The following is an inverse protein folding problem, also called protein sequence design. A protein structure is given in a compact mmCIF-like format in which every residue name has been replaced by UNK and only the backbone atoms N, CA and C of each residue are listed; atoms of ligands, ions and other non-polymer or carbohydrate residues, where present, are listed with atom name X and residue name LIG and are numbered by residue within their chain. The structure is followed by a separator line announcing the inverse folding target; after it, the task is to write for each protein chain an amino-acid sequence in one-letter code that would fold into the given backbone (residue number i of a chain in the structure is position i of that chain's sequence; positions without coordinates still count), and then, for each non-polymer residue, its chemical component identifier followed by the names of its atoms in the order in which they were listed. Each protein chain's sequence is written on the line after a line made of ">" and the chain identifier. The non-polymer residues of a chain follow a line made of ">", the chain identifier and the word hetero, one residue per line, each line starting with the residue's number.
data_IF_419905477290
#
_entry.id   IF_419905477290
#
_cell.length_a   1.000
_cell.length_b   1.000
_cell.length_c   1.000
_cell.angle_alpha   90.00
_cell.angle_beta   90.00
_cell.angle_gamma   90.00
#
_symmetry.space_group_name_H-M   'P 1'
#
loop_
_entity.id
_entity.type
_entity.pdbx_description
1 polymer ?
#
# COMPACT_ATOMS: atom_id res chain seq x y z
N UNK A 1 15.38 -28.61 -5.42
CA UNK A 1 14.02 -28.47 -5.26
C UNK A 1 13.34 -27.47 -4.43
N UNK A 2 14.10 -26.46 -3.87
CA UNK A 2 13.51 -25.11 -3.26
C UNK A 2 13.22 -24.08 -4.48
N UNK A 3 13.92 -24.00 -5.58
CA UNK A 3 13.30 -23.18 -6.29
C UNK A 3 11.90 -22.75 -7.03
N UNK A 4 11.45 -23.98 -7.76
CA UNK A 4 10.07 -23.98 -8.43
C UNK A 4 9.37 -22.94 -6.82
N UNK A 5 8.98 -24.06 -6.15
CA UNK A 5 8.19 -23.35 -5.03
C UNK A 5 8.53 -21.97 -4.68
N UNK A 6 9.69 -20.90 -4.40
CA UNK A 6 9.66 -19.95 -4.17
C UNK A 6 9.14 -19.03 -5.50
N UNK A 7 9.37 -19.51 -6.65
CA UNK A 7 9.09 -18.66 -7.76
C UNK A 7 6.89 -18.36 -7.85
N UNK A 8 6.70 -19.59 -7.31
CA UNK A 8 5.30 -19.59 -7.63
C UNK A 8 4.29 -18.76 -6.11
N UNK A 9 5.00 -18.32 -5.22
CA UNK A 9 4.82 -17.86 -4.50
C UNK A 9 4.77 -16.60 -4.10
N UNK A 10 6.09 -16.19 -5.24
CA UNK A 10 6.12 -14.33 -5.73
C UNK A 10 5.10 -14.63 -6.83
N UNK A 11 4.65 -15.26 -7.82
CA UNK A 11 4.16 -15.02 -8.90
C UNK A 11 2.55 -14.99 -8.37
N UNK A 12 1.63 -15.64 -7.37
CA UNK A 12 0.84 -15.63 -6.20
C UNK A 12 0.51 -14.46 -5.45
N UNK A 13 1.67 -13.83 -5.25
CA UNK A 13 1.87 -12.57 -4.22
C UNK A 13 1.26 -11.47 -5.40
N UNK A 14 2.06 -11.45 -6.41
CA UNK A 14 1.83 -10.55 -7.63
C UNK A 14 0.65 -10.31 -8.18
N UNK A 15 -0.50 -11.56 -8.21
CA UNK A 15 -1.47 -11.43 -8.36
C UNK A 15 -2.20 -10.96 -7.53
N UNK A 16 -2.31 -11.49 -6.31
CA UNK A 16 -3.35 -11.06 -5.20
C UNK A 16 -3.24 -9.20 -5.04
N UNK A 17 -2.10 -8.80 -4.79
CA UNK A 17 -1.47 -7.78 -5.04
C UNK A 17 -2.34 -6.68 -6.21
N UNK A 18 -2.21 -7.25 -7.30
CA UNK A 18 -3.37 -6.80 -8.13
C UNK A 18 -4.77 -6.83 -7.88
N UNK A 19 -4.76 -7.73 -8.01
CA UNK A 19 -6.80 -7.98 -7.18
C UNK A 19 -7.06 -6.82 -5.81
N UNK A 20 -5.93 -7.23 -4.73
CA UNK A 20 -6.24 -5.52 -3.99
C UNK A 20 -6.54 -4.41 -4.34
N UNK A 21 -5.14 -4.22 -5.48
CA UNK A 21 -5.39 -2.31 -6.35
C UNK A 21 -6.56 -2.29 -6.78
N UNK A 22 -7.40 -3.50 -7.99
CA UNK A 22 -8.40 -3.26 -8.18
C UNK A 22 -9.96 -3.57 -7.67
N UNK A 23 -9.75 -4.32 -6.72
CA UNK A 23 -10.52 -4.28 -5.60
C UNK A 23 -11.00 -3.16 -4.71
N UNK A 24 -9.60 -2.25 -4.25
CA UNK A 24 -10.28 -0.65 -3.89
C UNK A 24 -10.51 0.22 -4.84
N UNK A 25 -10.37 0.37 -5.88
CA UNK A 25 -10.30 1.05 -7.34
C UNK A 25 -12.09 0.93 -7.92
N UNK A 26 -12.59 -0.38 -7.95
CA UNK A 26 -13.54 -0.07 -8.38
C UNK A 26 -14.71 -0.16 -7.10
N UNK A 27 -14.40 -0.40 -5.82
CA UNK A 27 -15.20 -0.28 -5.11
C UNK A 27 -15.52 1.06 -4.05
N UNK A 28 -13.66 1.58 -4.02
CA UNK A 28 -14.18 2.89 -3.47
C UNK A 28 -13.32 3.87 -4.06
N UNK A 29 -14.31 5.09 -4.16
CA UNK A 29 -13.19 6.70 -4.62
C UNK A 29 -12.52 6.82 -3.81
N UNK A 30 -11.36 7.80 -4.74
CA UNK A 30 -10.31 8.52 -3.78
C UNK A 30 -8.88 8.05 -3.86
N UNK A 31 -8.89 6.46 -4.20
CA UNK A 31 -7.83 6.21 -4.45
C UNK A 31 -7.60 6.30 -5.62
N UNK A 32 -6.01 6.10 -6.40
CA UNK A 32 -5.78 6.36 -7.39
C UNK A 32 -4.49 5.81 -8.32
N UNK A 33 -4.89 4.42 -9.02
CA UNK A 33 -2.83 4.18 -9.02
C UNK A 33 -2.51 4.65 -9.85
N UNK A 34 -1.41 5.54 -9.74
CA UNK A 34 -0.26 6.11 -10.50
C UNK A 34 0.90 5.06 -11.20
N UNK A 35 1.03 5.52 -12.48
CA UNK A 35 2.24 5.09 -12.49
C UNK A 35 3.29 5.42 -12.32
N UNK A 36 4.91 4.44 -13.02
CA UNK A 36 6.29 5.08 -12.67
C UNK A 36 6.29 6.83 -12.50
N UNK A 37 6.24 7.12 -13.80
CA UNK A 37 6.89 8.28 -14.56
C UNK A 37 6.02 9.64 -13.72
N UNK A 38 4.43 9.35 -12.81
CA UNK A 38 4.17 10.14 -12.40
C UNK A 38 4.31 9.94 -10.58
N UNK A 39 4.99 8.83 -10.53
CA UNK A 39 5.56 8.75 -9.12
C UNK A 39 6.87 9.33 -8.94
N UNK A 40 7.07 9.17 -9.51
CA UNK A 40 9.06 10.28 -9.86
C UNK A 40 8.58 11.78 -9.72
N UNK A 41 7.81 12.03 -10.73
CA UNK A 41 7.14 13.84 -10.62
C UNK A 41 6.83 14.12 -8.95
N UNK A 42 5.87 13.61 -8.79
CA UNK A 42 5.10 13.62 -7.39
C UNK A 42 6.38 13.62 -6.16
N UNK A 43 7.43 12.52 -5.90
CA UNK A 43 8.37 12.59 -5.12
C UNK A 43 9.44 13.75 -5.54
N UNK A 44 9.52 14.48 -6.50
CA UNK A 44 10.07 15.60 -7.22
C UNK A 44 9.41 16.84 -6.56
N UNK A 45 7.92 16.79 -7.36
CA UNK A 45 7.39 17.78 -6.47
C UNK A 45 7.23 18.24 -5.41
N UNK A 46 7.17 16.91 -4.28
CA UNK A 46 7.32 16.92 -2.87
C UNK A 46 8.95 17.24 -2.27
N UNK A 47 9.90 17.37 -3.07
CA UNK A 47 11.15 17.03 -2.85
C UNK A 47 11.68 16.02 -1.83
N UNK A 48 10.96 14.93 -2.11
CA UNK A 48 11.40 13.83 -1.26
C UNK A 48 12.14 12.79 -2.53
N UNK A 49 13.05 12.28 -1.65
CA UNK A 49 14.44 11.07 -2.01
C UNK A 49 13.65 10.58 -3.22
N UNK A 50 14.02 9.85 -4.18
CA UNK A 50 13.65 8.54 -5.11
C UNK A 50 13.59 7.32 -4.90
N UNK A 51 14.49 7.53 -3.62
CA UNK A 51 14.75 5.76 -3.31
C UNK A 51 13.46 5.10 -2.59
N UNK A 52 12.34 6.28 -2.50
CA UNK A 52 11.25 5.64 -1.58
C UNK A 52 10.09 5.17 -3.02
N UNK A 53 10.57 5.19 -4.09
CA UNK A 53 9.85 5.03 -5.41
C UNK A 53 8.91 3.69 -5.27
N UNK A 54 9.34 2.82 -4.40
CA UNK A 54 8.58 1.54 -4.57
C UNK A 54 8.16 1.10 -2.92
N UNK A 55 8.13 2.77 -2.26
CA UNK A 55 7.61 2.50 -0.82
C UNK A 55 6.37 2.70 -0.90
N UNK A 56 4.95 2.84 -1.46
CA UNK A 56 4.02 2.99 -2.13
C UNK A 56 3.48 2.19 -3.10
N UNK A 57 1.92 2.08 -3.33
CA UNK A 57 1.43 1.32 -4.69
C UNK A 57 0.91 1.74 -5.05
N UNK A 58 -0.16 3.32 -4.10
CA UNK A 58 -1.37 4.30 -4.79
C UNK A 58 -1.12 5.20 -4.04
N UNK A 59 -2.04 6.26 -4.36
CA UNK A 59 -2.25 7.66 -3.77
C UNK A 59 -3.65 7.87 -3.29
N UNK A 60 -4.19 8.45 -2.20
CA UNK A 60 -4.98 8.19 -1.48
C UNK A 60 -5.42 9.80 -1.24
N UNK A 61 -6.91 10.48 -1.98
CA UNK A 61 -6.88 12.07 -1.21
C UNK A 61 -8.19 11.80 -1.06
N UNK A 62 -8.89 11.99 0.19
CA UNK A 62 -9.52 12.05 1.03
C UNK A 62 -10.72 12.74 0.57
N UNK A 63 -10.60 14.19 -0.09
CA UNK A 63 -11.20 14.91 -0.61
C UNK A 63 -11.94 14.98 -2.03
N UNK A 64 -11.77 13.74 -2.68
CA UNK A 64 -12.07 13.20 -3.89
C UNK A 64 -13.05 11.86 -3.67
N UNK A 65 -13.37 11.63 -2.74
CA UNK A 65 -14.15 10.37 -2.28
C UNK A 65 -15.34 11.22 -3.06
N UNK A 66 -16.37 10.02 -3.82
CA UNK A 66 -17.25 10.60 -4.57
C UNK A 66 -17.30 11.33 -5.69
N UNK A 67 -15.89 11.65 -5.92
CA UNK A 67 -15.42 12.92 -7.32
C UNK A 67 -15.06 12.27 -8.58
N UNK A 68 -15.04 12.73 -9.57
CA UNK A 68 -14.75 12.20 -10.73
C UNK A 68 -12.93 13.23 -11.15
N UNK A 69 -12.14 12.03 -11.70
CA UNK A 69 -10.61 13.32 -11.66
C UNK A 69 -10.80 13.64 -12.83
N UNK A 70 -10.19 14.78 -13.68
CA UNK A 70 -9.53 15.20 -14.44
C UNK A 70 -7.92 15.65 -15.00
N UNK A 71 -7.33 15.68 -15.73
CA UNK A 71 -5.82 15.52 -16.17
C UNK A 71 -4.72 16.46 -14.74
N UNK A 72 -5.86 17.74 -14.54
CA UNK A 72 -4.61 18.61 -13.61
C UNK A 72 -4.62 17.74 -12.30
N UNK A 73 -5.06 16.60 -11.93
CA UNK A 73 -5.71 16.31 -10.66
C UNK A 73 -4.63 16.72 -9.87
N UNK A 74 -3.03 16.07 -9.82
CA UNK A 74 -1.95 16.24 -8.98
C UNK A 74 -1.47 17.23 -8.50
N UNK A 75 -1.32 18.55 -9.22
CA UNK A 75 -1.22 19.49 -8.60
C UNK A 75 -1.77 20.17 -7.80
N UNK A 76 -3.09 20.10 -8.19
CA UNK A 76 -4.16 20.77 -7.43
C UNK A 76 -4.24 20.41 -5.78
N UNK A 77 -4.03 19.04 -5.57
CA UNK A 77 -4.36 18.11 -4.42
C UNK A 77 -3.17 17.90 -3.79
N UNK A 78 -1.70 18.37 -4.02
CA UNK A 78 -0.38 17.68 -4.07
C UNK A 78 -0.84 17.64 -2.31
N UNK A 79 -0.72 18.80 -1.56
CA UNK A 79 -0.83 18.46 -0.22
C UNK A 79 -2.12 17.60 0.72
N UNK A 80 -3.03 17.37 -0.02
CA UNK A 80 -4.06 16.51 0.42
C UNK A 80 -3.79 15.10 -0.05
N UNK A 81 -2.72 14.63 -0.49
CA UNK A 81 -2.29 13.69 -1.19
C UNK A 81 -1.38 12.88 -0.07
N UNK A 82 -2.34 11.20 0.13
CA UNK A 82 -2.10 10.01 1.17
C UNK A 82 -1.05 9.23 0.17
N UNK A 83 0.04 8.95 0.43
CA UNK A 83 0.69 7.64 0.41
C UNK A 83 0.19 6.49 0.70
N UNK A 84 0.00 5.51 -0.20
CA UNK A 84 -0.92 3.94 0.09
C UNK A 84 0.10 2.86 0.04
N UNK A 85 1.02 1.90 0.49
CA UNK A 85 1.78 1.13 0.94
C UNK A 85 0.48 -0.42 1.15
N UNK A 86 0.09 -0.93 -0.06
CA UNK A 86 -1.00 -2.16 -0.12
C UNK A 86 -0.17 -3.55 0.93
N UNK A 87 -1.11 -4.12 1.61
CA UNK A 87 -0.91 -5.53 1.97
C UNK A 87 -2.21 -6.02 2.06
N UNK A 88 -2.33 -7.19 0.80
CA UNK A 88 -3.03 -7.92 0.68
C UNK A 88 -3.35 -8.99 1.22
N UNK A 89 -4.29 -10.04 1.34
CA UNK A 89 -4.93 -11.36 1.92
C UNK A 89 -6.07 -11.80 1.42
N UNK A 90 -5.79 -13.30 0.74
CA UNK A 90 -7.04 -13.47 0.74
C UNK A 90 -7.85 -14.91 1.65
N UNK A 91 -6.86 -14.88 2.98
CA UNK A 91 -7.30 -15.15 4.48
C UNK A 91 -8.55 -14.95 5.11
N UNK A 92 -9.31 -15.45 5.92
CA UNK A 92 -11.05 -15.49 5.94
C UNK A 92 -10.34 -14.53 7.65
N UNK A 93 -10.69 -12.64 7.53
CA UNK A 93 -10.44 -12.76 8.43
C UNK A 93 -11.48 -11.23 8.99
N UNK A 94 -12.67 -11.69 9.54
CA UNK A 94 -13.74 -11.27 9.75
C UNK A 94 -13.57 -9.75 10.64
N UNK A 95 -12.28 -9.85 11.70
CA UNK A 95 -11.90 -8.36 12.18
C UNK A 95 -10.91 -7.93 11.72
N UNK A 96 -10.75 -7.51 10.37
CA UNK A 96 -9.40 -6.71 9.90
C UNK A 96 -8.75 -5.54 10.49
N UNK A 97 -8.06 -5.75 10.84
CA UNK A 97 -6.66 -6.60 10.79
C UNK A 97 -5.84 -7.28 11.30
N UNK A 98 -6.70 -8.07 12.72
CA UNK A 98 -6.44 -9.20 13.39
C UNK A 98 -6.33 -10.43 12.81
N UNK A 99 -5.14 -10.56 13.19
CA UNK A 99 -4.14 -11.88 12.83
C UNK A 99 -4.53 -11.54 10.92
N UNK A 100 -3.73 -10.70 10.54
CA UNK A 100 -3.44 -10.60 9.23
C UNK A 100 -1.97 -10.27 9.28
N UNK A 101 -0.99 -11.09 8.76
CA UNK A 101 0.20 -11.57 8.48
C UNK A 101 0.42 -10.83 7.15
N UNK A 102 1.88 -10.29 7.14
CA UNK A 102 2.37 -9.20 6.08
C UNK A 102 4.04 -9.14 6.43
N UNK A 103 4.56 -8.50 4.70
CA UNK A 103 5.64 -8.08 5.27
C UNK A 103 5.86 -6.53 4.79
N UNK A 104 6.76 -5.87 5.28
CA UNK A 104 6.82 -4.50 4.56
C UNK A 104 8.50 -4.41 4.95
N UNK A 105 9.15 -3.35 3.70
CA UNK A 105 10.57 -3.26 4.00
C UNK A 105 10.41 -2.01 4.91
N UNK A 106 12.51 -1.91 4.74
CA UNK A 106 12.90 -1.07 5.69
C UNK A 106 12.46 0.40 5.45
N UNK A 107 11.86 0.74 4.12
CA UNK A 107 12.63 1.81 3.35
C UNK A 107 10.74 2.18 3.41
N UNK A 108 9.89 1.63 3.35
CA UNK A 108 8.60 1.65 3.37
C UNK A 108 8.54 2.49 4.89
N UNK A 109 8.79 1.21 6.30
CA UNK A 109 8.74 1.82 7.65
C UNK A 109 9.33 3.56 7.70
N UNK A 110 10.28 3.59 7.26
CA UNK A 110 11.14 4.88 7.07
C UNK A 110 10.50 6.15 6.26
N UNK A 111 9.43 5.77 5.21
CA UNK A 111 9.21 6.49 4.60
C UNK A 111 7.74 7.31 5.08
N UNK A 112 7.04 6.43 5.84
CA UNK A 112 6.04 6.07 6.50
C UNK A 112 6.33 7.46 8.01
N UNK A 113 7.63 7.01 8.51
CA UNK A 113 7.93 7.76 9.68
C UNK A 113 8.05 8.97 9.08
N UNK A 114 8.79 9.07 8.12
CA UNK A 114 8.88 10.79 7.64
C UNK A 114 7.60 11.34 6.76
N UNK A 115 6.31 11.10 6.63
CA UNK A 115 5.66 11.45 5.73
C UNK A 115 4.32 11.27 7.22
N UNK A 116 4.51 10.71 8.04
CA UNK A 116 2.85 10.84 9.18
C UNK A 116 2.36 10.16 8.69
N UNK A 117 1.24 11.23 8.88
CA UNK A 117 -0.55 11.13 8.41
C UNK A 117 -0.26 11.16 6.77
N UNK A 118 0.59 11.63 6.34
CA UNK A 118 0.29 11.46 4.63
C UNK A 118 0.93 10.11 4.34
N UNK A 119 1.29 9.24 4.74
CA UNK A 119 1.63 7.67 4.51
C UNK A 119 0.74 6.83 5.40
N UNK A 120 0.18 5.94 4.48
CA UNK A 120 -0.83 4.63 5.57
C UNK A 120 -0.56 3.17 4.93
N UNK A 121 -0.46 2.42 5.69
CA UNK A 121 -0.71 1.05 5.12
C UNK A 121 -2.05 0.61 5.17
N UNK A 122 -2.25 -0.09 3.89
CA UNK A 122 -3.68 -0.18 3.73
C UNK A 122 -3.90 -1.71 3.52
N UNK A 123 -4.81 -2.89 4.65
CA UNK A 123 -4.69 -3.96 4.76
C UNK A 123 -5.90 -4.10 4.16
N UNK A 124 -6.07 -5.13 3.30
CA UNK A 124 -6.72 -5.97 2.01
C UNK A 124 -7.12 -6.84 2.59
N UNK A 125 -8.49 -7.14 2.51
CA UNK A 125 -8.75 -9.12 2.50
C UNK A 125 -9.44 -9.06 1.24
N UNK A 126 -9.47 -9.84 0.72
CA UNK A 126 -10.01 -10.11 -0.24
C UNK A 126 -10.94 -11.87 -0.71
N UNK A 127 -11.07 -12.02 0.55
CA UNK A 127 -12.05 -13.34 1.09
C UNK A 127 -13.45 -12.75 0.79
N UNK A 128 -14.24 -13.46 0.46
CA UNK A 128 -15.54 -13.81 -0.41
C UNK A 128 -16.36 -13.48 1.02
N UNK A 129 -16.43 -14.04 2.17
CA UNK A 129 -16.88 -13.68 3.32
C UNK A 129 -17.06 -12.60 4.64
N UNK A 130 -15.70 -11.86 4.11
CA UNK A 130 -14.98 -10.88 4.83
C UNK A 130 -14.28 -9.93 4.12
N UNK A 131 -14.93 -9.74 3.13
CA UNK A 131 -14.23 -8.24 2.31
C UNK A 131 -13.94 -7.39 2.57
N UNK A 132 -12.89 -6.52 2.76
CA UNK A 132 -12.63 -5.83 3.50
C UNK A 132 -11.60 -4.64 3.56
N UNK A 133 -10.88 -3.18 3.80
CA UNK A 133 -9.94 -3.05 3.96
C UNK A 133 -9.38 -1.89 4.96
N UNK A 134 -8.07 -2.12 5.53
CA UNK A 134 -8.06 -0.56 7.07
C UNK A 134 -6.97 -0.02 6.55
N UNK A 135 -7.10 1.47 6.75
CA UNK A 135 -6.04 2.15 6.91
C UNK A 135 -5.58 2.72 7.74
N UNK A 136 -4.02 2.13 8.16
CA UNK A 136 -3.39 2.27 9.45
C UNK A 136 -1.99 3.14 8.89
N UNK A 137 -1.82 4.04 9.91
CA UNK A 137 -0.17 5.14 10.02
C UNK A 137 0.48 4.36 10.70
N UNK A 138 1.76 4.44 10.41
CA UNK A 138 2.97 4.11 11.02
C UNK A 138 2.67 3.60 12.70
N UNK A 139 1.97 4.94 13.46
CA UNK A 139 2.02 4.69 14.96
C UNK A 139 0.91 3.85 15.40
N UNK A 140 -0.49 3.80 14.83
CA UNK A 140 -1.70 2.70 14.42
C UNK A 140 -1.16 1.31 14.73
N UNK A 141 -0.44 1.00 14.05
CA UNK A 141 0.52 -0.25 13.47
C UNK A 141 1.05 -0.48 14.10
N UNK A 142 1.93 0.49 14.92
CA UNK A 142 2.75 0.23 16.14
C UNK A 142 2.53 -0.28 17.31
N UNK A 143 1.21 0.28 17.45
CA UNK A 143 0.22 -0.09 18.81
C UNK A 143 -0.03 -1.29 18.72
N UNK A 144 -0.59 -1.72 17.54
CA UNK A 144 -1.18 -2.97 17.62
C UNK A 144 -0.37 -4.45 17.60
N UNK A 145 0.97 -4.23 16.70
CA UNK A 145 2.31 -5.15 16.02
C UNK A 145 2.40 -6.23 17.30
N UNK A 146 1.64 -7.15 17.33
CA UNK A 146 2.37 -8.29 18.76
C UNK A 146 4.00 -9.13 18.29
N UNK A 147 3.75 -9.28 17.09
CA UNK A 147 4.91 -9.50 16.91
C UNK A 147 5.73 -9.29 15.59
N UNK A 148 7.18 -8.90 15.64
CA UNK A 148 7.86 -8.44 14.68
C UNK A 148 9.10 -9.49 14.37
N UNK A 149 9.28 -10.12 13.70
CA UNK A 149 10.76 -11.03 12.62
C UNK A 149 10.98 -10.36 11.74
N UNK A 150 12.09 -10.49 11.23
CA UNK A 150 13.35 -9.80 10.20
C UNK A 150 13.57 -10.67 9.50
N UNK A 151 13.87 -10.56 8.11
CA UNK A 151 14.15 -11.53 7.30
C UNK A 151 15.31 -11.02 6.21
N UNK A 152 16.05 -11.49 6.11
CA UNK A 152 17.68 -11.31 5.33
C UNK A 152 17.14 -11.92 4.07
N UNK A 153 17.56 -11.07 2.54
CA UNK A 153 17.61 -11.22 1.62
C UNK A 153 18.84 -10.89 1.23
N UNK A 154 19.75 -12.36 0.18
CA UNK A 154 21.20 -11.71 -0.42
C UNK A 154 20.63 -11.54 -1.75
N UNK A 155 20.93 -10.87 -2.09
CA UNK A 155 20.89 -10.51 -3.80
C UNK A 155 22.71 -10.83 -4.50
N UNK A 156 23.14 -11.62 -5.07
CA UNK A 156 24.19 -12.34 -5.68
C UNK A 156 23.61 -11.97 -7.13
#
# INVERSE_FOLDING_TARGET
>A
MSRKHSFTLTLSNNITEKEGVLFLLDNHTGFFKIDLDTKKELLDLLKIERRYLQSFDLIYVPEMVGKTINSDFLKTYLEDIIFVELKTTKKYLPENPKGFFFGATENEFNFGKKLKDNFLFCFVTLNEKAPSFVLLSIEELDKIIRNKRIQYQINL
#
